data_IF_601012435569
#
_entry.id   IF_601012435569
#
_cell.length_a   1.000
_cell.length_b   1.000
_cell.length_c   1.000
_cell.angle_alpha   90.00
_cell.angle_beta   90.00
_cell.angle_gamma   90.00
#
_symmetry.space_group_name_H-M   'P 1'
#
loop_
_entity.id
_entity.type
_entity.pdbx_description
1 polymer ?
#
# COMPACT_ATOMS: atom_id res chain seq x y z
N UNK A 1 -14.39 -1.24 23.31
CA UNK A 1 -13.80 -0.66 22.77
C UNK A 1 -12.03 -0.49 22.07
N UNK A 2 -11.44 -0.66 23.26
CA UNK A 2 -9.98 -0.81 22.73
C UNK A 2 -9.40 -1.87 21.77
N UNK A 3 -10.25 -2.99 22.07
CA UNK A 3 -9.59 -4.01 20.49
C UNK A 3 -10.49 -3.41 19.41
N UNK A 4 -11.15 -2.54 18.87
CA UNK A 4 -11.31 -1.85 18.05
C UNK A 4 -10.95 -0.58 17.38
N UNK A 5 -10.39 0.31 18.34
CA UNK A 5 -9.33 0.93 18.29
C UNK A 5 -7.67 0.33 17.98
N UNK A 6 -7.52 -0.42 18.36
CA UNK A 6 -6.28 -1.29 18.08
C UNK A 6 -6.19 -1.86 16.77
N UNK A 7 -7.64 -2.31 16.04
CA UNK A 7 -7.36 -3.12 14.54
C UNK A 7 -7.64 -1.71 13.82
N UNK A 8 -8.20 -0.50 13.90
CA UNK A 8 -7.96 0.97 13.12
C UNK A 8 -6.24 0.86 13.04
N UNK A 9 -5.70 1.32 14.15
CA UNK A 9 -4.05 1.49 14.31
C UNK A 9 -3.23 0.31 13.31
N UNK A 10 -3.61 -0.85 13.54
CA UNK A 10 -3.30 -1.98 12.39
C UNK A 10 -3.53 -1.92 10.90
N UNK A 11 -4.55 -1.37 10.99
CA UNK A 11 -4.71 -0.69 9.14
C UNK A 11 -4.51 0.38 8.73
N UNK A 12 -4.13 1.53 9.67
CA UNK A 12 -3.59 2.75 9.36
C UNK A 12 -1.93 1.93 9.29
N UNK A 13 -1.47 1.66 10.15
CA UNK A 13 -0.03 0.74 9.99
C UNK A 13 0.31 0.45 8.39
N UNK A 14 -0.70 -0.43 8.06
CA UNK A 14 -0.69 -0.96 7.09
C UNK A 14 -0.89 -0.29 5.71
N UNK A 15 -1.42 0.75 5.63
CA UNK A 15 -1.85 1.79 4.61
C UNK A 15 -0.33 2.94 4.34
N UNK A 16 0.04 3.14 5.97
CA UNK A 16 1.16 4.03 5.64
C UNK A 16 2.94 2.87 5.40
N UNK A 17 2.71 1.38 5.19
CA UNK A 17 3.89 0.58 5.12
C UNK A 17 3.80 0.19 3.50
N UNK A 18 2.49 0.18 3.31
CA UNK A 18 2.13 -0.13 1.65
C UNK A 18 2.42 1.55 0.68
N UNK A 19 2.49 2.38 1.29
CA UNK A 19 2.92 3.50 0.74
C UNK A 19 4.05 3.59 -0.35
N UNK A 20 4.32 3.95 -1.59
CA UNK A 20 5.31 3.29 -2.38
C UNK A 20 6.63 3.83 -1.83
N UNK A 21 6.46 5.08 -1.74
CA UNK A 21 7.51 5.97 -0.85
C UNK A 21 8.03 4.91 0.29
N UNK A 22 7.31 4.62 1.37
CA UNK A 22 7.80 3.65 2.67
C UNK A 22 7.97 2.30 2.25
N UNK A 23 7.74 1.52 0.90
CA UNK A 23 7.53 0.23 0.42
C UNK A 23 8.95 0.33 -0.39
N UNK A 24 9.64 1.53 -0.88
CA UNK A 24 10.90 1.41 -1.46
C UNK A 24 12.07 1.32 -0.78
N UNK A 25 11.82 2.00 0.60
CA UNK A 25 12.90 2.42 1.46
C UNK A 25 13.09 0.95 1.82
N UNK A 26 12.07 0.13 2.44
CA UNK A 26 11.85 -1.20 3.26
C UNK A 26 12.32 -2.34 2.48
N UNK A 27 12.12 -2.51 1.39
CA UNK A 27 12.21 -3.59 0.32
C UNK A 27 13.01 -3.03 -1.20
N UNK A 28 14.33 -3.62 -0.75
CA UNK A 28 15.16 -3.36 -1.71
C UNK A 28 15.55 -4.28 -2.84
N UNK A 29 16.42 -3.97 -3.91
CA UNK A 29 15.92 -5.02 -5.06
C UNK A 29 17.13 -5.79 -4.99
N UNK A 30 16.84 -7.22 -4.70
CA UNK A 30 17.96 -8.12 -5.12
C UNK A 30 18.71 -8.55 -6.30
N UNK A 31 18.47 -7.97 -7.44
CA UNK A 31 18.78 -7.94 -8.71
C UNK A 31 18.58 -6.67 -9.63
N UNK A 32 19.05 -6.36 -10.79
CA UNK A 32 18.73 -5.28 -11.53
C UNK A 32 17.79 -5.64 -12.39
N UNK A 33 16.95 -6.93 -12.53
CA UNK A 33 15.76 -7.37 -12.95
C UNK A 33 14.64 -7.01 -12.45
N UNK A 34 13.99 -5.77 -13.59
CA UNK A 34 12.62 -4.77 -12.96
C UNK A 34 11.46 -6.30 -12.69
N UNK A 35 11.46 -7.15 -13.45
CA UNK A 35 10.22 -8.51 -12.87
C UNK A 35 10.45 -8.45 -11.92
N UNK A 36 11.54 -8.98 -11.43
CA UNK A 36 11.77 -9.53 -9.86
C UNK A 36 11.54 -8.54 -9.00
N UNK A 37 11.91 -7.51 -9.38
CA UNK A 37 11.61 -6.30 -8.00
C UNK A 37 10.40 -5.66 -8.25
N UNK A 38 9.53 -5.84 -9.26
CA UNK A 38 8.20 -5.72 -9.41
C UNK A 38 7.50 -6.74 -8.29
N UNK A 39 7.74 -7.89 -9.01
CA UNK A 39 7.29 -9.17 -7.96
C UNK A 39 6.94 -8.89 -6.68
N UNK A 40 8.68 -9.05 -6.50
CA UNK A 40 8.96 -9.03 -4.71
C UNK A 40 7.94 -7.45 -3.73
N UNK A 41 8.00 -6.31 -4.59
CA UNK A 41 7.24 -5.39 -3.72
C UNK A 41 5.84 -5.49 -3.83
N UNK A 42 5.09 -6.75 -5.22
CA UNK A 42 3.90 -7.05 -4.31
C UNK A 42 3.72 -7.89 -3.81
N UNK A 43 4.29 -9.06 -3.85
CA UNK A 43 4.37 -9.84 -2.91
C UNK A 43 4.45 -9.30 -1.03
N UNK A 44 5.49 -8.37 -1.28
CA UNK A 44 5.25 -7.83 0.23
C UNK A 44 4.12 -6.76 0.27
N UNK A 45 3.37 -6.30 -0.55
CA UNK A 45 1.98 -5.81 0.26
C UNK A 45 1.45 -7.05 0.59
N UNK A 46 1.22 -7.74 -0.35
CA UNK A 46 0.32 -8.86 -0.35
C UNK A 46 0.39 -9.79 1.69
N UNK A 47 1.86 -9.64 1.36
CA UNK A 47 1.91 -9.94 3.08
C UNK A 47 1.86 -9.53 4.46
N UNK A 48 2.14 -7.93 3.82
CA UNK A 48 1.38 -7.44 5.23
C UNK A 48 0.19 -6.97 5.05
N UNK A 49 -0.75 -7.70 4.08
CA UNK A 49 -2.54 -7.51 3.72
C UNK A 49 -2.49 -8.80 4.52
N UNK A 50 -2.00 -9.63 4.25
CA UNK A 50 -2.35 -10.99 5.42
C UNK A 50 -2.38 -10.97 6.89
N UNK A 51 -1.40 -10.44 6.98
CA UNK A 51 -0.88 -9.97 8.34
C UNK A 51 -1.72 -9.00 8.99
N UNK A 52 -2.59 -8.52 8.61
CA UNK A 52 -4.01 -7.76 8.75
C UNK A 52 -5.04 -8.19 8.84
N UNK A 53 -5.20 -9.51 7.92
CA UNK A 53 -6.47 -9.98 7.26
C UNK A 53 -7.67 -10.14 8.58
N UNK A 54 -7.32 -10.62 10.07
CA UNK A 54 -8.03 -10.62 10.88
C UNK A 54 -8.55 -9.60 11.64
N UNK A 55 -8.53 -8.04 11.20
CA UNK A 55 -8.61 -6.89 11.49
C UNK A 55 -9.94 -7.06 10.96
N UNK A 56 -10.61 -7.07 9.86
CA UNK A 56 -11.81 -6.42 9.23
C UNK A 56 -12.64 -6.78 10.14
N UNK A 57 -12.66 -7.89 10.96
CA UNK A 57 -14.28 -8.02 11.40
C UNK A 57 -14.49 -7.10 12.26
N UNK A 58 -13.77 -6.03 13.32
CA UNK A 58 -13.50 -5.12 13.78
C UNK A 58 -14.08 -3.87 13.11
N UNK A 59 -14.03 -3.45 11.92
CA UNK A 59 -14.41 -2.31 11.09
C UNK A 59 -15.89 -2.49 10.18
N UNK A 60 -16.24 -1.52 9.37
CA UNK A 60 -17.08 -1.73 8.80
C UNK A 60 -16.36 -2.32 7.46
N UNK A 61 -17.88 -2.67 6.79
CA UNK A 61 -17.42 -3.31 5.24
C UNK A 61 -17.06 -2.38 4.67
N UNK A 62 -17.55 -1.44 4.70
CA UNK A 62 -17.31 0.25 3.84
C UNK A 62 -15.32 0.52 4.32
N UNK A 63 -15.11 0.69 5.23
CA UNK A 63 -13.87 0.58 5.50
C UNK A 63 -12.81 -0.78 5.00
N UNK A 64 -13.28 -1.82 5.12
CA UNK A 64 -12.54 -2.77 4.32
C UNK A 64 -12.19 -3.13 2.88
N UNK A 65 -13.56 -2.48 2.17
CA UNK A 65 -13.44 -2.41 0.96
C UNK A 65 -12.84 -1.26 0.30
N UNK A 66 -12.46 -0.46 1.46
CA UNK A 66 -11.55 1.28 0.88
C UNK A 66 -9.83 0.73 0.55
N UNK A 67 -9.65 0.23 2.37
CA UNK A 67 -8.43 -0.46 2.33
C UNK A 67 -7.93 -1.43 1.08
N UNK A 68 -9.15 -2.78 0.90
CA UNK A 68 -8.61 -3.11 -0.35
C UNK A 68 -8.64 -2.59 -1.92
N UNK A 69 -9.13 -1.56 -1.76
CA UNK A 69 -8.96 -1.00 -3.26
C UNK A 69 -7.87 0.05 -2.80
N UNK A 70 -7.28 0.86 -1.92
CA UNK A 70 -6.03 0.99 -1.79
C UNK A 70 -5.07 0.61 -1.63
N UNK A 71 -4.67 -0.76 -1.41
CA UNK A 71 -3.87 -2.10 -1.51
C UNK A 71 -3.60 -2.37 -3.08
N UNK A 72 -5.09 -2.34 -3.60
CA UNK A 72 -4.95 -2.33 -5.01
C UNK A 72 -5.08 -1.83 -6.27
N UNK A 73 -5.27 -0.90 -5.43
CA UNK A 73 -4.72 0.35 -6.42
C UNK A 73 -3.11 0.84 -6.71
N UNK A 74 -2.29 0.70 -5.25
CA UNK A 74 -0.93 0.70 -5.02
C UNK A 74 -0.40 -0.40 -6.10
N UNK A 75 -0.93 -1.82 -6.22
CA UNK A 75 -0.34 -2.96 -6.99
C UNK A 75 -0.37 -2.54 -8.30
N UNK A 76 -1.28 -2.22 -8.74
CA UNK A 76 -1.38 -1.67 -10.10
C UNK A 76 -0.68 -0.09 -10.77
N UNK A 77 -0.36 0.64 -9.46
CA UNK A 77 0.88 2.04 -9.80
C UNK A 77 2.13 1.35 -9.86
N UNK A 78 2.45 -0.08 -9.19
CA UNK A 78 3.99 -0.85 -9.35
C UNK A 78 3.78 -1.14 -10.66
N UNK A 79 2.58 -2.28 -10.78
CA UNK A 79 2.75 -2.41 -12.82
C UNK A 79 2.78 -1.71 -13.65
N UNK A 80 1.88 -0.26 -13.59
CA UNK A 80 2.20 0.44 -14.92
C UNK A 80 3.49 1.01 -15.17
N UNK A 81 4.25 1.13 -13.90
CA UNK A 81 5.57 1.90 -14.01
C UNK A 81 6.49 0.97 -14.42
N UNK A 82 6.30 -0.23 -14.34
CA UNK A 82 7.16 -1.64 -14.84
C UNK A 82 6.99 -1.57 -16.15
N UNK A 83 5.39 -1.40 -16.70
CA UNK A 83 5.38 -1.46 -18.27
C UNK A 83 5.57 -0.10 -19.04
N UNK A 84 6.47 0.71 -18.09
CA UNK A 84 6.66 1.95 -19.01
C UNK A 84 8.36 1.63 -19.53
N UNK A 85 8.29 1.69 -21.39
CA UNK A 85 9.33 1.23 -22.46
C UNK A 85 10.46 1.73 -21.55
N UNK A 86 10.59 2.91 -21.01
CA UNK A 86 12.36 3.53 -20.22
C UNK A 86 12.39 2.50 -18.75
N UNK A 87 11.41 2.13 -18.60
CA UNK A 87 12.00 1.31 -17.09
C UNK A 87 12.36 -0.18 -17.79
N UNK A 88 13.85 -0.34 -17.39
CA UNK A 88 14.45 -1.19 -17.87
C UNK A 88 15.10 -2.34 -16.54
N UNK A 89 15.47 -1.62 -15.50
CA UNK A 89 16.08 -1.98 -14.26
C UNK A 89 15.10 -1.83 -13.15
N UNK A 90 15.68 -2.70 -12.08
CA UNK A 90 15.04 -2.72 -10.88
C UNK A 90 15.44 -1.03 -10.02
N UNK A 91 16.40 -0.52 -10.12
CA UNK A 91 16.77 1.13 -10.00
C UNK A 91 15.70 2.14 -11.04
N UNK A 92 15.74 1.72 -12.42
CA UNK A 92 14.99 2.56 -12.91
C UNK A 92 12.96 2.44 -12.38
N UNK A 93 13.01 1.90 -12.32
CA UNK A 93 11.33 1.26 -11.25
C UNK A 93 11.09 1.99 -10.71
N UNK A 94 12.30 1.71 -9.60
CA UNK A 94 12.31 3.13 -9.00
C UNK A 94 12.03 4.12 -9.03
N UNK A 95 12.42 5.04 -9.52
CA UNK A 95 12.29 5.96 -9.80
C UNK A 95 11.67 6.61 -10.53
N UNK A 96 10.87 5.69 -11.72
CA UNK A 96 9.61 5.89 -11.97
C UNK A 96 8.32 5.91 -11.35
N UNK A 97 8.28 5.00 -10.00
CA UNK A 97 7.23 5.56 -9.17
C UNK A 97 7.24 6.64 -7.94
N UNK A 98 8.37 6.72 -7.94
CA UNK A 98 8.61 7.79 -7.18
C UNK A 98 8.09 9.29 -8.09
N UNK A 99 8.56 9.48 -9.13
CA UNK A 99 7.78 10.62 -10.11
C UNK A 99 6.42 10.43 -10.26
N UNK A 100 6.10 9.24 -10.04
CA UNK A 100 4.44 9.14 -10.57
C UNK A 100 3.71 9.38 -9.34
N UNK A 101 4.28 9.36 -8.23
CA UNK A 101 3.87 9.68 -6.64
C UNK A 101 3.99 11.69 -6.75
N UNK A 102 4.94 12.29 -7.52
CA UNK A 102 5.14 13.65 -7.36
C UNK A 102 3.53 14.23 -7.75
N UNK A 103 3.57 13.54 -8.74
CA UNK A 103 2.04 14.27 -9.50
C UNK A 103 0.92 13.74 -9.08
N UNK A 104 0.40 12.82 -7.74
CA UNK A 104 -0.30 12.00 -7.68
C UNK A 104 -0.04 11.79 -6.09
N UNK A 105 -1.17 12.02 -5.30
CA UNK A 105 -1.13 11.92 -3.69
C UNK A 105 -1.54 10.05 -4.04
N UNK A 106 -0.99 9.40 -3.16
CA UNK A 106 -0.37 8.19 -2.74
C UNK A 106 -1.71 7.53 -2.91
N UNK A 107 -2.53 6.52 -2.93
CA UNK A 107 -3.48 5.43 -2.95
C UNK A 107 -4.20 5.38 -1.43
N UNK A 108 -3.28 5.42 -0.56
CA UNK A 108 -2.82 4.80 0.97
C UNK A 108 -4.05 5.98 1.69
N UNK A 109 -3.64 7.23 0.88
CA UNK A 109 -4.03 8.19 1.65
C UNK A 109 -5.63 8.78 2.04
N UNK A 110 -6.89 8.40 0.67
CA UNK A 110 -8.28 8.27 0.91
C UNK A 110 -8.59 7.19 1.74
N UNK A 111 -8.18 6.17 2.14
CA UNK A 111 -8.21 4.85 3.15
C UNK A 111 -7.78 5.72 4.53
N UNK A 112 -6.91 6.28 4.46
CA UNK A 112 -6.26 6.23 6.06
C UNK A 112 -7.46 8.02 6.23
N UNK A 113 -7.63 8.39 5.41
CA UNK A 113 -8.63 9.68 5.74
C UNK A 113 -10.23 8.89 5.93
N UNK A 114 -10.42 8.27 5.63
CA UNK A 114 -11.99 7.03 6.00
C UNK A 114 -11.65 6.26 7.29
N UNK A 115 -10.39 5.52 7.74
CA UNK A 115 -10.14 5.27 8.95
C UNK A 115 -10.28 6.24 9.82
N UNK A 116 -9.94 7.56 9.65
CA UNK A 116 -9.70 9.02 10.54
C UNK A 116 -11.35 8.80 11.16
N UNK A 117 -12.19 9.22 10.08
CA UNK A 117 -13.78 9.51 10.00
C UNK A 117 -14.24 8.35 10.74
N UNK A 118 -14.05 7.00 10.64
CA UNK A 118 -15.10 6.27 11.15
C UNK A 118 -14.42 6.07 12.60
N UNK A 119 -13.70 5.86 12.88
CA UNK A 119 -12.68 6.26 14.60
C UNK A 119 -13.21 6.93 14.95
N UNK A 120 -13.74 8.54 14.56
CA UNK A 120 -14.36 9.41 15.18
C UNK A 120 -15.65 9.47 15.38
N UNK A 121 -16.32 8.23 14.88
CA UNK A 121 -18.07 8.33 15.28
C UNK A 121 -18.21 7.02 16.13
N UNK A 122 -17.04 6.29 16.71
CA UNK A 122 -16.80 5.25 17.41
C UNK A 122 -16.63 6.37 18.93
N UNK A 123 -16.83 7.57 19.29
CA UNK A 123 -17.01 8.47 19.99
C UNK A 123 -17.92 9.53 20.28
#
# INVERSE_FOLDING_TARGET
>A
LPIRLQAYERLALFLERISPSKLLIRTHPTSSNKIDYESLLIATIEQEYEHNLTQQIYVSDQCWSIIGAAKNATIQLIRKASMQEKTDTSNKLREVILTELMDKQPPSNAALAFIKNEVGELW
#
